data_IF_587280118151
#
_entry.id   IF_587280118151
#
_cell.length_a   1.000
_cell.length_b   1.000
_cell.length_c   1.000
_cell.angle_alpha   90.00
_cell.angle_beta   90.00
_cell.angle_gamma   90.00
#
_symmetry.space_group_name_H-M   'P 1'
#
loop_
_entity.id
_entity.type
_entity.pdbx_description
1 polymer ?
#
# COMPACT_ATOMS: atom_id res chain seq x y z
N UNK A 1 7.17 -29.27 -53.92
CA UNK A 1 7.46 -27.95 -52.96
C UNK A 1 7.31 -28.30 -51.29
N UNK A 2 7.87 -27.58 -50.43
CA UNK A 2 7.68 -28.07 -48.90
C UNK A 2 6.27 -27.22 -48.35
N UNK A 3 5.61 -27.86 -47.92
CA UNK A 3 4.70 -27.78 -47.03
C UNK A 3 4.97 -27.54 -45.80
N UNK A 4 6.13 -27.91 -45.53
CA UNK A 4 6.77 -28.43 -44.28
C UNK A 4 7.84 -26.79 -43.81
N UNK A 5 7.95 -26.16 -44.74
CA UNK A 5 8.80 -24.79 -44.47
C UNK A 5 8.15 -23.87 -44.11
N UNK A 6 6.26 -23.78 -44.63
CA UNK A 6 5.61 -22.83 -44.80
C UNK A 6 5.08 -23.18 -42.63
N UNK A 7 5.12 -23.95 -42.48
CA UNK A 7 4.33 -24.30 -41.32
C UNK A 7 5.28 -23.52 -40.07
N UNK A 8 6.47 -23.99 -40.37
CA UNK A 8 7.50 -23.64 -39.54
C UNK A 8 7.74 -22.14 -39.50
N UNK A 9 7.54 -21.49 -40.26
CA UNK A 9 7.55 -20.61 -40.35
C UNK A 9 6.47 -19.53 -39.97
N UNK A 10 5.30 -19.92 -39.32
CA UNK A 10 3.88 -19.29 -39.01
C UNK A 10 4.15 -19.91 -37.62
N UNK A 11 5.18 -21.01 -36.93
CA UNK A 11 5.19 -21.08 -35.74
C UNK A 11 5.99 -20.21 -34.98
N UNK A 12 7.50 -19.69 -35.67
CA UNK A 12 8.30 -18.81 -35.56
C UNK A 12 7.64 -17.51 -35.30
N UNK A 13 6.84 -16.60 -35.99
CA UNK A 13 6.18 -15.88 -35.97
C UNK A 13 5.03 -15.47 -35.10
N UNK A 14 4.40 -16.72 -34.81
CA UNK A 14 3.47 -16.88 -33.25
C UNK A 14 4.27 -16.49 -31.82
N UNK A 15 5.62 -16.96 -31.82
CA UNK A 15 6.43 -16.41 -30.66
C UNK A 15 6.85 -15.09 -30.17
N UNK A 16 6.61 -14.06 -31.35
CA UNK A 16 7.09 -12.57 -31.20
C UNK A 16 6.34 -11.87 -30.64
N UNK A 17 5.04 -12.12 -31.06
CA UNK A 17 4.52 -10.71 -30.55
C UNK A 17 3.61 -10.56 -29.13
N UNK A 18 4.32 -11.66 -28.26
CA UNK A 18 3.24 -11.50 -26.53
C UNK A 18 3.98 -10.27 -25.83
N UNK A 19 5.35 -9.34 -26.16
CA UNK A 19 5.69 -9.02 -25.47
C UNK A 19 5.15 -7.29 -25.53
N UNK A 20 4.51 -6.86 -26.46
CA UNK A 20 3.84 -5.40 -26.60
C UNK A 20 2.60 -5.13 -25.81
N UNK A 21 1.97 -6.09 -24.92
CA UNK A 21 0.79 -5.28 -24.47
C UNK A 21 1.17 -4.75 -23.12
N UNK A 22 2.28 -5.40 -22.31
CA UNK A 22 2.80 -5.22 -21.19
C UNK A 22 3.03 -3.58 -21.17
N UNK A 23 3.84 -3.15 -22.03
CA UNK A 23 4.61 -1.93 -22.08
C UNK A 23 3.56 -0.68 -21.93
N UNK A 24 2.26 -1.00 -22.85
CA UNK A 24 0.96 0.02 -22.84
C UNK A 24 0.07 0.14 -21.46
N UNK A 25 0.33 -0.68 -20.76
CA UNK A 25 -0.59 -0.79 -19.21
C UNK A 25 0.36 0.49 -18.42
N UNK A 26 1.74 0.03 -18.16
CA UNK A 26 2.35 0.99 -17.63
C UNK A 26 2.25 2.36 -17.86
N UNK A 27 2.20 2.67 -19.16
CA UNK A 27 2.10 4.22 -19.89
C UNK A 27 0.79 5.34 -19.41
N UNK A 28 0.12 4.10 -19.40
CA UNK A 28 -1.54 4.27 -19.50
C UNK A 28 -1.25 5.05 -17.72
N UNK A 29 -0.78 3.94 -16.61
CA UNK A 29 -1.12 3.99 -15.64
C UNK A 29 -0.10 5.44 -15.07
N UNK A 30 0.79 5.56 -15.75
CA UNK A 30 1.72 7.01 -15.71
C UNK A 30 1.00 8.17 -15.71
N UNK A 31 0.14 7.77 -17.24
CA UNK A 31 -0.63 8.96 -17.75
C UNK A 31 -1.78 9.21 -16.36
N UNK A 32 -2.66 8.77 -16.22
CA UNK A 32 -3.55 8.40 -14.98
C UNK A 32 -3.07 8.91 -14.16
N UNK A 33 -1.67 8.63 -13.59
CA UNK A 33 -0.96 9.27 -12.07
C UNK A 33 -0.98 10.93 -12.36
N UNK A 34 -0.74 11.30 -13.54
CA UNK A 34 -0.26 12.28 -14.17
C UNK A 34 -1.47 13.58 -14.19
N UNK A 35 -2.67 12.80 -14.45
CA UNK A 35 -3.36 13.66 -15.19
C UNK A 35 -4.02 13.80 -13.33
N UNK A 36 -4.74 12.62 -12.51
CA UNK A 36 -5.11 12.77 -11.66
C UNK A 36 -4.59 12.69 -9.98
N UNK A 37 -4.12 14.03 -9.46
CA UNK A 37 -3.63 13.84 -7.84
C UNK A 37 -4.58 13.70 -6.98
N UNK A 38 -6.02 12.99 -7.56
CA UNK A 38 -6.31 11.89 -6.57
C UNK A 38 -6.67 10.55 -6.48
N UNK A 39 -6.12 10.23 -8.00
CA UNK A 39 -6.21 8.82 -7.99
C UNK A 39 -5.95 8.08 -6.91
N UNK A 40 -5.22 7.49 -6.40
CA UNK A 40 -4.81 6.42 -5.06
C UNK A 40 -5.86 6.55 -4.17
N UNK A 41 -6.74 7.79 -3.79
CA UNK A 41 -8.00 8.34 -2.91
C UNK A 41 -8.76 7.49 -3.82
N UNK A 42 -9.04 7.25 -4.72
CA UNK A 42 -10.43 7.04 -5.76
C UNK A 42 -10.12 5.72 -5.56
N UNK A 43 -8.38 5.02 -6.08
CA UNK A 43 -8.70 3.53 -6.30
C UNK A 43 -9.07 2.83 -4.68
N UNK A 44 -8.69 3.57 -3.73
CA UNK A 44 -8.87 2.78 -2.06
C UNK A 44 -9.99 3.26 -1.89
N UNK A 45 -10.97 3.93 -2.23
CA UNK A 45 -12.42 3.70 -1.74
C UNK A 45 -13.38 2.41 -2.33
N UNK A 46 -12.37 2.24 -3.50
CA UNK A 46 -13.14 0.80 -4.28
C UNK A 46 -12.61 -0.58 -3.88
N UNK A 47 -13.69 -1.23 -3.30
CA UNK A 47 -13.26 -2.86 -2.69
C UNK A 47 -12.03 -3.61 -3.52
N UNK A 48 -12.51 -3.42 -4.84
CA UNK A 48 -11.88 -4.23 -6.03
C UNK A 48 -10.21 -3.75 -5.84
N UNK A 49 -9.77 -2.81 -5.20
CA UNK A 49 -8.35 -2.86 -5.12
C UNK A 49 -7.78 -2.71 -3.95
N UNK A 50 -8.16 -3.44 -2.70
CA UNK A 50 -7.92 -3.85 -1.53
C UNK A 50 -7.88 -5.35 -1.33
N UNK A 51 -7.38 -5.43 -0.25
CA UNK A 51 -7.24 -7.22 -0.70
C UNK A 51 -8.58 -7.70 -0.02
N UNK A 52 -8.23 -8.92 -0.24
CA UNK A 52 -10.26 -9.70 -0.16
C UNK A 52 -10.31 -9.94 1.20
N UNK A 53 -9.29 -10.16 2.04
CA UNK A 53 -9.52 -10.83 3.38
C UNK A 53 -8.94 -9.70 4.49
N UNK A 54 -9.77 -10.22 5.68
CA UNK A 54 -9.36 -9.20 6.85
C UNK A 54 -7.93 -9.74 6.97
N UNK A 55 -7.27 -8.48 7.99
CA UNK A 55 -6.47 -8.91 8.84
C UNK A 55 -6.35 -10.28 10.05
N UNK A 56 -5.48 -10.89 9.31
CA UNK A 56 -5.13 -12.30 10.79
C UNK A 56 -3.94 -12.63 10.82
N UNK A 57 -3.49 -13.42 11.93
CA UNK A 57 -2.61 -14.46 12.23
C UNK A 57 -1.65 -13.48 12.78
N UNK A 58 -0.36 -13.44 12.21
CA UNK A 58 1.12 -12.78 12.65
C UNK A 58 1.62 -13.39 14.30
N UNK A 59 2.04 -12.45 15.10
CA UNK A 59 3.26 -12.90 16.04
C UNK A 59 2.00 -12.89 17.49
N UNK A 60 1.83 -13.82 18.01
CA UNK A 60 1.06 -14.01 18.94
C UNK A 60 -0.26 -13.71 18.60
N UNK A 61 -0.67 -14.27 17.23
CA UNK A 61 -2.52 -13.97 16.52
C UNK A 61 -2.65 -12.49 17.55
N UNK A 62 -1.78 -11.07 16.98
CA UNK A 62 -1.92 -9.87 16.98
C UNK A 62 -2.66 -9.36 15.69
N UNK A 63 -2.14 -9.96 14.88
CA UNK A 63 -2.75 -9.63 13.27
C UNK A 63 -1.25 -9.30 12.78
N UNK A 64 -1.02 -8.71 11.25
CA UNK A 64 -0.38 -8.22 10.24
C UNK A 64 -0.41 -6.60 10.01
N UNK A 65 -1.64 -5.88 10.49
CA UNK A 65 -2.25 -4.82 10.06
C UNK A 65 -1.83 -3.83 9.71
N UNK A 66 -0.56 -3.21 10.17
CA UNK A 66 0.35 -2.22 9.57
C UNK A 66 0.75 -2.90 8.35
N UNK A 67 1.39 -4.47 8.13
CA UNK A 67 2.01 -5.05 6.80
C UNK A 67 0.76 -4.72 5.68
N UNK A 68 -0.17 -5.53 6.12
CA UNK A 68 -1.30 -5.30 5.45
C UNK A 68 -1.77 -4.03 4.67
N UNK A 69 -1.89 -2.95 5.25
CA UNK A 69 -2.12 -1.57 5.02
C UNK A 69 -1.39 -0.84 4.23
N UNK A 70 -0.07 -1.27 4.42
CA UNK A 70 1.59 -0.96 3.44
C UNK A 70 1.33 -1.63 2.55
N UNK A 71 1.28 -2.58 2.50
CA UNK A 71 1.28 -3.55 1.49
C UNK A 71 -0.25 -3.13 0.24
N UNK A 72 -1.30 -3.09 0.57
CA UNK A 72 -2.56 -2.23 0.30
C UNK A 72 -2.35 -0.98 -0.45
N UNK A 73 -1.38 -0.51 0.32
CA UNK A 73 -0.78 0.91 -0.35
C UNK A 73 0.30 0.85 -1.63
N UNK A 74 1.42 -0.01 -0.80
CA UNK A 74 2.00 -0.09 -2.24
C UNK A 74 1.65 -0.95 -3.25
N UNK A 75 0.73 -1.29 -3.29
CA UNK A 75 -0.16 -1.91 -4.97
C UNK A 75 -0.89 -0.75 -5.44
N UNK A 76 -1.06 0.12 -5.14
CA UNK A 76 -1.94 1.25 -5.38
C UNK A 76 -1.04 2.18 -6.48
N UNK A 77 0.44 2.35 -5.85
CA UNK A 77 1.70 2.89 -6.29
C UNK A 77 2.06 2.28 -7.56
N UNK A 78 2.47 0.87 -7.30
CA UNK A 78 3.44 -0.21 -8.16
C UNK A 78 3.26 -1.07 -8.66
N UNK A 79 1.67 -1.19 -8.31
CA UNK A 79 1.43 -2.22 -9.41
C UNK A 79 0.10 -2.36 -10.59
N UNK A 80 0.90 -2.81 -11.52
CA UNK A 80 -0.44 -2.44 -13.30
C UNK A 80 -1.09 -4.00 -13.33
N UNK A 81 -1.91 -4.25 -13.32
CA UNK A 81 -3.02 -5.69 -13.76
C UNK A 81 -3.11 -5.67 -14.97
N UNK A 82 -2.68 -6.68 -15.68
CA UNK A 82 -2.57 -7.26 -16.99
C UNK A 82 -3.75 -8.46 -17.26
N UNK A 83 -5.27 -8.11 -17.10
CA UNK A 83 -6.22 -9.53 -16.87
C UNK A 83 -6.21 -10.57 -18.18
N UNK A 84 -5.10 -9.69 -19.69
CA UNK A 84 -5.43 -10.74 -20.56
C UNK A 84 -4.10 -11.84 -20.84
N UNK A 85 -3.23 -11.53 -19.98
CA UNK A 85 -2.42 -12.43 -19.58
C UNK A 85 -2.80 -13.70 -18.72
N UNK A 86 -1.98 -14.99 -18.83
CA UNK A 86 -2.18 -16.16 -17.70
C UNK A 86 -1.98 -15.63 -16.53
N UNK A 87 -2.71 -16.65 -15.83
CA UNK A 87 -2.68 -15.94 -14.00
C UNK A 87 -1.17 -16.33 -13.63
N UNK A 88 -0.58 -15.62 -12.52
CA UNK A 88 0.62 -16.16 -12.10
C UNK A 88 0.49 -17.34 -11.21
N UNK A 89 1.43 -18.36 -11.24
CA UNK A 89 1.85 -19.31 -10.24
C UNK A 89 1.58 -18.86 -8.77
N UNK A 90 1.09 -20.00 -7.71
CA UNK A 90 1.99 -19.48 -6.41
C UNK A 90 3.23 -19.10 -6.04
N UNK A 91 4.52 -19.19 -6.80
CA UNK A 91 5.76 -18.87 -6.59
C UNK A 91 5.82 -17.42 -7.45
N UNK A 92 5.19 -17.36 -8.16
CA UNK A 92 5.40 -16.15 -8.95
C UNK A 92 4.41 -15.01 -8.15
N UNK A 93 3.35 -15.23 -7.56
CA UNK A 93 2.52 -14.72 -6.82
C UNK A 93 3.65 -14.23 -5.30
N UNK A 94 4.28 -15.23 -4.97
CA UNK A 94 5.25 -15.05 -3.76
C UNK A 94 5.90 -13.62 -4.10
N UNK A 95 6.81 -13.76 -5.99
CA UNK A 95 7.55 -12.46 -5.63
C UNK A 95 7.09 -11.66 -5.70
N UNK A 96 5.84 -11.76 -6.67
CA UNK A 96 5.05 -10.32 -6.69
C UNK A 96 4.65 -9.79 -5.41
N UNK A 97 4.18 -10.04 -4.20
CA UNK A 97 4.21 -9.82 -2.86
C UNK A 97 5.31 -9.38 -2.52
N UNK A 98 6.60 -9.96 -2.70
CA UNK A 98 7.88 -9.24 -2.07
C UNK A 98 8.34 -8.71 -3.11
N UNK A 99 8.28 -8.15 -4.13
CA UNK A 99 8.55 -7.55 -4.75
C UNK A 99 7.64 -5.47 -4.42
N UNK A 100 6.60 -5.60 -4.05
CA UNK A 100 5.79 -4.68 -3.40
C UNK A 100 6.28 -4.18 -2.23
N UNK A 101 6.27 -5.60 -1.42
CA UNK A 101 6.73 -4.74 0.60
C UNK A 101 8.08 -4.22 -0.09
N UNK A 102 8.82 -4.98 -1.11
CA UNK A 102 10.19 -4.18 -1.02
C UNK A 102 9.96 -2.41 -2.09
N UNK A 103 9.21 -2.12 -2.25
CA UNK A 103 8.34 -0.95 -3.13
C UNK A 103 9.05 -1.33 -4.26
N UNK A 104 9.34 -2.22 -4.98
CA UNK A 104 9.43 -2.62 -6.26
C UNK A 104 8.30 -2.67 -7.39
N UNK A 105 8.43 -1.66 -8.74
CA UNK A 105 6.80 -2.02 -9.62
C UNK A 105 6.97 -3.19 -10.28
N UNK A 106 5.61 -3.93 -10.16
CA UNK A 106 5.27 -4.95 -10.77
C UNK A 106 3.98 -5.06 -11.85
N UNK A 107 4.09 -5.79 -12.86
CA UNK A 107 3.23 -6.05 -13.61
C UNK A 107 2.39 -7.22 -12.85
N UNK A 108 0.82 -7.59 -12.89
CA UNK A 108 0.84 -8.58 -12.00
C UNK A 108 -0.27 -9.16 -13.28
N UNK A 109 0.00 -10.37 -13.67
CA UNK A 109 -0.13 -11.23 -15.01
C UNK A 109 -1.73 -11.68 -14.20
N UNK A 110 -3.13 -11.72 -15.42
CA UNK A 110 -4.77 -12.77 -14.82
C UNK A 110 -5.15 -12.32 -14.37
N UNK A 111 -5.30 -10.71 -13.90
CA UNK A 111 -5.65 -10.08 -12.52
C UNK A 111 -6.36 -9.21 -13.35
N UNK A 112 -7.45 -8.66 -12.58
CA UNK A 112 -8.18 -7.37 -13.21
C UNK A 112 -7.52 -5.94 -12.43
N UNK A 113 -7.87 -6.63 -10.63
CA UNK A 113 -7.45 -5.84 -9.07
C UNK A 113 -6.76 -6.52 -8.19
N UNK A 114 -6.20 -5.64 -7.28
CA UNK A 114 -5.97 -6.46 -5.98
C UNK A 114 -7.05 -7.20 -5.77
N UNK A 115 -7.89 -7.19 -5.20
CA UNK A 115 -9.21 -7.95 -4.66
C UNK A 115 -8.63 -9.29 -5.38
N UNK A 116 -8.97 -9.52 -7.08
CA UNK A 116 -9.12 -10.69 -7.51
C UNK A 116 -7.68 -11.28 -7.14
N UNK A 117 -6.48 -10.52 -7.26
CA UNK A 117 -5.36 -11.45 -7.19
C UNK A 117 -5.29 -11.52 -5.86
N UNK A 118 -5.74 -10.90 -4.82
CA UNK A 118 -5.85 -11.73 -3.45
C UNK A 118 -6.67 -12.40 -2.66
N UNK A 119 -7.70 -12.89 -3.62
CA UNK A 119 -8.74 -14.08 -3.82
C UNK A 119 -7.85 -15.47 -3.51
N UNK A 120 -7.36 -15.39 -5.07
CA UNK A 120 -6.33 -16.72 -5.52
C UNK A 120 -5.11 -16.92 -4.85
N UNK A 121 -4.91 -15.68 -4.22
CA UNK A 121 -3.67 -15.94 -3.39
C UNK A 121 -3.29 -15.40 -2.08
N UNK A 122 -4.16 -15.60 -1.55
CA UNK A 122 -4.22 -15.39 -0.06
C UNK A 122 -3.24 -15.92 1.37
N UNK A 123 -3.06 -16.98 1.03
CA UNK A 123 -2.01 -17.92 2.13
C UNK A 123 -1.06 -17.52 1.70
N UNK A 124 -0.59 -16.99 0.19
CA UNK A 124 1.14 -16.38 -0.21
C UNK A 124 1.00 -14.97 0.37
N UNK A 125 -0.17 -14.32 0.04
CA UNK A 125 -0.07 -13.03 0.92
C UNK A 125 0.19 -12.85 2.21
N UNK A 126 -0.79 -13.81 2.77
CA UNK A 126 -0.78 -13.72 4.51
C UNK A 126 0.77 -14.35 4.80
N UNK A 127 1.55 -15.18 4.21
CA UNK A 127 2.75 -15.83 4.66
C UNK A 127 3.56 -14.78 4.36
N UNK A 128 3.64 -14.23 3.39
CA UNK A 128 4.36 -13.03 3.13
C UNK A 128 4.14 -11.64 4.35
N UNK A 129 3.31 -11.11 4.45
CA UNK A 129 2.92 -10.72 5.54
C UNK A 129 3.63 -10.28 6.98
N UNK A 130 3.10 -12.02 7.15
CA UNK A 130 3.98 -12.89 8.65
C UNK A 130 5.58 -12.77 8.66
N UNK A 131 6.06 -13.11 7.79
CA UNK A 131 7.14 -13.00 7.30
C UNK A 131 7.89 -11.38 7.45
N UNK A 132 7.15 -10.80 6.69
CA UNK A 132 7.41 -9.24 6.70
C UNK A 132 7.23 -8.42 8.11
N UNK A 133 6.24 -8.90 9.07
CA UNK A 133 6.47 -8.92 10.31
C UNK A 133 7.67 -9.11 11.01
N UNK A 134 7.90 -10.26 10.94
CA UNK A 134 9.06 -10.99 11.70
C UNK A 134 10.20 -10.43 11.26
N UNK A 135 10.53 -10.09 10.33
CA UNK A 135 12.08 -9.38 9.52
C UNK A 135 12.29 -7.85 9.95
N UNK A 136 10.73 -7.02 10.32
CA UNK A 136 10.59 -5.59 10.51
C UNK A 136 10.90 -5.78 12.41
N UNK A 137 10.34 -7.12 12.87
CA UNK A 137 10.04 -6.83 14.37
C UNK A 137 11.45 -7.57 15.50
N UNK A 138 12.16 -8.06 14.32
CA UNK A 138 13.64 -9.32 14.94
C UNK A 138 14.56 -8.37 14.63
N UNK A 139 14.95 -7.40 14.51
CA UNK A 139 15.68 -6.59 14.02
C UNK A 139 15.74 -4.85 13.91
N UNK A 140 14.42 -4.38 13.57
CA UNK A 140 14.23 -3.41 13.97
C UNK A 140 13.13 -2.58 14.98
N UNK A 141 13.65 -1.26 15.52
CA UNK A 141 12.22 -0.76 16.54
C UNK A 141 11.61 0.10 15.79
N UNK A 142 11.22 -0.25 14.47
CA UNK A 142 10.32 0.46 13.87
C UNK A 142 8.96 0.13 14.04
N UNK A 143 8.77 -1.21 15.09
CA UNK A 143 7.88 -1.42 15.82
C UNK A 143 7.54 -0.31 17.01
N UNK A 144 8.64 -0.09 17.83
CA UNK A 144 8.58 1.14 18.38
C UNK A 144 8.25 2.42 18.64
N UNK A 145 8.32 2.49 17.12
CA UNK A 145 8.01 4.41 17.05
C UNK A 145 6.60 4.22 17.07
N UNK A 146 5.94 3.21 16.53
CA UNK A 146 4.19 2.90 16.79
C UNK A 146 3.46 2.41 17.81
N UNK A 147 4.45 2.00 18.75
CA UNK A 147 3.86 1.95 19.73
C UNK A 147 4.30 3.39 21.22
N UNK A 148 4.98 4.38 20.58
CA UNK A 148 4.83 5.59 21.61
C UNK A 148 4.13 6.43 21.00
N UNK A 149 3.13 6.39 22.33
CA UNK A 149 1.95 7.77 21.77
C UNK A 149 0.95 7.22 23.26
N UNK A 150 0.14 8.16 23.64
CA UNK A 150 -1.11 8.05 24.28
C UNK A 150 -2.03 7.13 23.53
N UNK A 151 -3.35 6.51 24.29
CA UNK A 151 -4.66 6.27 23.92
C UNK A 151 -5.82 7.53 24.24
N UNK A 152 -5.27 8.55 24.73
CA UNK A 152 -5.83 9.81 24.85
C UNK A 152 -5.11 11.55 24.80
N UNK A 153 -5.66 11.85 24.24
CA UNK A 153 -5.08 13.45 24.69
C UNK A 153 -5.22 14.17 25.13
N UNK A 154 -5.56 15.34 25.37
CA UNK A 154 -5.72 16.59 25.24
C UNK A 154 -6.68 17.29 24.43
N UNK A 155 -7.92 17.77 24.73
CA UNK A 155 -8.42 17.81 23.51
C UNK A 155 -7.77 19.04 22.41
N UNK A 156 -7.24 20.39 22.89
CA UNK A 156 -6.09 20.75 21.64
C UNK A 156 -5.08 20.14 20.75
N UNK A 157 -4.69 19.29 21.61
CA UNK A 157 -3.57 18.22 21.04
C UNK A 157 -4.55 17.32 19.70
N UNK A 158 -5.36 16.81 20.02
CA UNK A 158 -6.45 16.17 19.51
C UNK A 158 -6.70 16.69 18.04
N UNK A 159 -7.35 18.06 18.51
CA UNK A 159 -7.35 18.73 17.14
C UNK A 159 -6.50 19.00 16.37
N UNK A 160 -5.13 19.37 16.92
CA UNK A 160 -4.00 19.84 16.36
C UNK A 160 -3.76 18.83 14.72
N UNK A 161 -3.94 17.29 15.72
CA UNK A 161 -3.61 16.47 14.81
C UNK A 161 -4.65 15.88 14.33
N UNK A 162 -5.82 15.76 14.13
CA UNK A 162 -7.29 16.01 13.53
C UNK A 162 -6.71 16.90 12.13
N UNK A 163 -6.67 18.38 12.56
CA UNK A 163 -6.33 19.34 11.23
C UNK A 163 -5.46 19.22 10.72
N UNK A 164 -3.99 18.84 11.22
CA UNK A 164 -2.78 18.51 10.30
C UNK A 164 -3.49 16.90 9.30
N UNK A 165 -3.87 16.20 9.61
CA UNK A 165 -4.61 14.95 8.85
C UNK A 165 -5.35 15.63 7.81
N UNK A 166 -6.16 16.43 8.13
CA UNK A 166 -7.24 17.18 7.49
C UNK A 166 -6.94 18.12 6.64
N UNK A 167 -5.66 18.80 6.56
CA UNK A 167 -4.76 19.88 5.78
C UNK A 167 -4.09 18.92 4.76
N UNK A 168 -3.66 17.81 5.52
CA UNK A 168 -2.48 16.70 4.46
C UNK A 168 -3.35 15.64 3.61
N UNK A 169 -4.25 15.71 3.74
CA UNK A 169 -5.53 15.22 2.61
C UNK A 169 -5.93 16.35 2.05
N UNK A 170 -6.03 17.57 1.99
CA UNK A 170 -6.82 18.34 1.29
C UNK A 170 -5.64 18.73 0.31
N UNK A 171 -4.16 19.13 1.06
CA UNK A 171 -2.79 19.56 0.35
C UNK A 171 -2.48 18.60 -0.64
N UNK A 172 -2.04 17.47 -0.50
CA UNK A 172 -1.51 16.52 -1.13
C UNK A 172 -2.19 15.46 -1.82
N UNK A 173 -3.74 15.17 -1.57
CA UNK A 173 -4.51 14.29 -1.92
C UNK A 173 -4.00 13.00 -2.18
N UNK A 174 -3.46 12.55 -1.27
CA UNK A 174 -2.96 10.92 -1.01
C UNK A 174 -3.11 10.61 0.60
N UNK A 175 -3.29 9.21 -0.14
CA UNK A 175 -3.42 8.04 1.20
C UNK A 175 -2.64 8.31 2.51
N UNK A 176 -2.94 8.55 3.87
CA UNK A 176 -2.33 8.90 4.69
C UNK A 176 -2.50 7.35 5.78
N UNK A 177 -0.93 6.74 5.68
CA UNK A 177 -0.81 5.55 6.83
C UNK A 177 -0.80 6.11 7.96
N UNK A 178 -1.67 5.92 9.05
CA UNK A 178 -1.36 6.33 10.61
C UNK A 178 -1.45 4.93 11.32
N UNK A 179 -0.96 5.22 12.32
CA UNK A 179 -0.98 4.13 13.31
C UNK A 179 -1.78 4.08 14.30
N UNK A 180 -2.72 3.21 14.99
CA UNK A 180 -3.36 3.78 15.91
C UNK A 180 -2.54 3.07 17.64
N UNK A 181 -2.76 3.75 18.54
CA UNK A 181 -2.25 3.77 19.77
C UNK A 181 -3.79 3.09 20.79
N UNK A 182 -3.41 1.64 20.70
CA UNK A 182 -4.25 1.03 21.76
C UNK A 182 -3.84 0.38 22.77
N UNK A 183 -4.96 0.48 24.07
CA UNK A 183 -4.44 0.08 25.13
C UNK A 183 -3.50 -1.35 25.08
N UNK A 184 -2.04 -1.47 26.16
CA UNK A 184 -1.58 -2.82 26.21
C UNK A 184 -0.31 -2.85 24.74
N UNK A 185 -0.13 -4.10 24.16
CA UNK A 185 1.15 -3.62 23.07
C UNK A 185 0.65 -4.10 22.18
N UNK A 186 -0.32 -3.67 21.93
CA UNK A 186 -0.82 -4.03 20.66
C UNK A 186 -1.72 -2.87 19.90
N UNK A 187 -0.98 -2.46 18.40
CA UNK A 187 -0.93 -1.28 17.94
C UNK A 187 -1.97 -1.85 16.87
N UNK A 188 -2.50 -0.84 15.86
CA UNK A 188 -3.31 -1.11 14.77
C UNK A 188 -2.97 -0.21 13.01
N UNK A 189 -3.09 -0.25 12.42
CA UNK A 189 -2.68 0.55 11.07
C UNK A 189 -4.00 0.48 9.85
N UNK A 190 -3.88 1.69 9.77
CA UNK A 190 -5.06 1.67 8.62
C UNK A 190 -4.34 2.95 7.70
N UNK A 191 -5.68 3.48 6.63
CA UNK A 191 -5.02 4.25 5.60
C UNK A 191 -6.32 5.29 5.75
N UNK A 192 -6.30 6.75 6.30
CA UNK A 192 -7.05 7.73 5.89
C UNK A 192 -7.31 8.18 4.55
N UNK A 193 -8.28 8.23 3.99
CA UNK A 193 -8.46 8.36 2.20
C UNK A 193 -9.46 9.52 2.00
N UNK A 194 -10.07 9.72 2.84
CA UNK A 194 -10.52 11.28 3.14
C UNK A 194 -11.01 11.78 4.11
N UNK A 195 -11.48 12.86 3.90
CA UNK A 195 -12.27 13.90 5.10
C UNK A 195 -12.97 14.58 4.78
N UNK A 196 -14.17 15.12 5.32
CA UNK A 196 -15.17 15.92 5.34
C UNK A 196 -15.10 16.77 6.58
N UNK A 197 -15.46 17.86 6.43
CA UNK A 197 -15.46 18.94 7.54
C UNK A 197 -17.16 19.19 7.93
N UNK A 198 -16.77 18.96 9.29
CA UNK A 198 -18.84 19.41 9.74
C UNK A 198 -18.46 20.60 10.54
N UNK A 199 -19.86 21.00 11.06
CA UNK A 199 -20.00 21.77 12.05
C UNK A 199 -18.79 22.35 13.24
N UNK A 200 -18.92 20.98 13.50
CA UNK A 200 -17.82 21.03 14.96
C UNK A 200 -16.35 19.85 14.40
N UNK A 201 -16.01 19.50 13.58
CA UNK A 201 -15.29 18.76 13.32
C UNK A 201 -14.71 17.83 11.84
N UNK A 202 -14.92 16.89 11.77
CA UNK A 202 -14.05 16.01 10.63
C UNK A 202 -15.12 14.58 10.66
N UNK A 203 -15.50 14.62 9.36
CA UNK A 203 -15.49 12.79 9.22
C UNK A 203 -14.68 12.34 8.32
N UNK A 204 -13.87 11.27 8.91
CA UNK A 204 -12.59 10.58 8.10
C UNK A 204 -13.47 9.40 7.54
N UNK A 205 -12.99 9.35 6.23
CA UNK A 205 -13.05 8.07 5.06
C UNK A 205 -12.22 7.45 5.91
N UNK A 206 -11.88 5.88 6.15
CA UNK A 206 -10.81 4.73 6.42
C UNK A 206 -10.85 3.50 6.07
N UNK A 207 -9.63 3.08 5.42
CA UNK A 207 -9.74 1.55 4.57
C UNK A 207 -8.48 1.11 5.95
N UNK A 208 -10.10 0.03 6.67
CA UNK A 208 -9.30 -0.64 7.79
C UNK A 208 -9.32 -1.59 7.42
N UNK A 209 -8.00 -2.46 7.67
CA UNK A 209 -7.81 -4.38 7.39
C UNK A 209 -8.41 -5.00 8.30
N UNK A 210 -9.31 -4.22 9.19
CA UNK A 210 -10.13 -5.89 10.14
C UNK A 210 -11.38 -5.70 9.41
N UNK A 211 -11.68 -4.52 8.57
CA UNK A 211 -13.26 -4.58 7.50
C UNK A 211 -13.00 -4.40 6.09
N UNK A 212 -13.93 -5.09 5.16
CA UNK A 212 -13.73 -5.08 3.70
C UNK A 212 -14.49 -3.63 3.53
N UNK A 213 -15.14 -3.55 4.03
CA UNK A 213 -16.14 -2.14 3.85
C UNK A 213 -15.19 -0.53 4.19
N UNK A 214 -15.42 0.35 3.80
CA UNK A 214 -14.90 1.57 3.68
C UNK A 214 -15.38 1.90 4.96
N UNK A 215 -14.82 2.48 6.34
CA UNK A 215 -14.94 2.84 7.90
C UNK A 215 -15.07 4.44 7.76
N UNK A 216 -15.99 4.67 8.32
CA UNK A 216 -15.58 6.32 8.84
C UNK A 216 -16.21 7.08 10.12
N UNK A 217 -14.80 7.52 10.75
CA UNK A 217 -14.67 7.75 11.45
C UNK A 217 -14.79 9.52 12.23
N UNK A 218 -15.93 9.83 12.92
CA UNK A 218 -16.34 10.79 13.35
C UNK A 218 -15.56 11.47 14.54
N UNK A 219 -14.75 12.74 14.22
CA UNK A 219 -14.10 13.75 15.67
C UNK A 219 -15.03 14.95 15.56
N UNK A 220 -15.22 15.15 17.01
CA UNK A 220 -15.96 16.67 16.93
C UNK A 220 -15.14 17.28 18.53
N UNK A 221 -14.78 18.83 17.69
CA UNK A 221 -13.94 19.37 18.64
C UNK A 221 -14.55 19.33 19.59
N UNK A 222 -13.27 18.73 21.57
CA UNK A 222 -13.27 18.68 22.89
C UNK A 222 -13.15 17.25 23.14
N UNK A 223 -12.85 16.04 21.86
CA UNK A 223 -12.84 14.78 21.90
C UNK A 223 -11.71 14.62 22.32
N UNK A 224 -11.24 13.41 23.22
CA UNK A 224 -9.60 13.59 23.91
C UNK A 224 -8.95 11.89 22.92
N UNK A 225 -9.87 11.08 22.03
CA UNK A 225 -9.10 10.13 21.63
C UNK A 225 -10.70 9.62 20.66
N UNK A 226 -10.19 8.34 20.13
CA UNK A 226 -11.73 7.49 19.68
C UNK A 226 -11.90 6.43 20.20
N UNK A 227 -13.05 5.33 19.76
CA UNK A 227 -12.82 4.19 20.22
C UNK A 227 -13.22 3.26 19.45
N UNK A 228 -12.11 1.95 19.78
CA UNK A 228 -12.41 0.64 18.69
C UNK A 228 -12.96 -0.04 19.14
N UNK A 229 -14.19 -0.15 19.27
CA UNK A 229 -14.75 -1.32 20.43
C UNK A 229 -15.37 -0.66 21.30
N UNK A 230 -14.77 -1.12 22.57
CA UNK A 230 -14.52 -0.74 23.74
C UNK A 230 -13.26 0.29 24.03
N UNK A 231 -12.12 -0.43 22.81
CA UNK A 231 -10.97 0.27 23.35
C UNK A 231 -10.88 1.55 22.98
N UNK A 232 -10.34 2.67 23.97
CA UNK A 232 -9.81 4.00 23.57
C UNK A 232 -8.57 3.79 22.55
N UNK A 233 -8.44 4.74 21.46
CA UNK A 233 -7.00 4.70 20.67
C UNK A 233 -6.88 6.27 20.46
N UNK A 234 -5.87 6.90 20.02
CA UNK A 234 -5.53 7.89 19.24
C UNK A 234 -5.12 7.53 18.02
N UNK A 235 -5.21 8.38 16.87
CA UNK A 235 -4.65 7.60 15.21
C UNK A 235 -3.28 9.14 15.16
N UNK A 236 -2.05 8.54 15.28
CA UNK A 236 -0.72 8.83 14.43
C UNK A 236 -0.44 9.12 13.35
N UNK A 237 -0.26 10.32 12.89
CA UNK A 237 0.77 10.26 11.48
C UNK A 237 1.65 10.07 11.77
N UNK A 238 2.90 8.97 11.97
CA UNK A 238 4.09 8.51 11.37
C UNK A 238 5.51 9.52 10.71
N UNK A 239 6.64 10.03 11.15
CA UNK A 239 7.36 10.32 10.37
C UNK A 239 7.72 9.16 9.32
N UNK A 240 7.85 8.12 10.17
CA UNK A 240 8.20 6.92 9.29
C UNK A 240 7.02 6.86 8.42
N UNK A 241 6.27 7.25 7.99
CA UNK A 241 4.34 6.80 7.45
C UNK A 241 4.48 7.90 6.31
N UNK A 242 5.12 8.87 6.63
CA UNK A 242 5.19 9.97 5.61
C UNK A 242 6.01 10.21 5.38
N UNK A 243 7.25 9.71 5.49
CA UNK A 243 8.76 9.00 4.28
C UNK A 243 8.85 8.05 3.73
N UNK A 244 7.38 7.39 3.95
CA UNK A 244 7.21 5.74 3.34
C UNK A 244 6.19 6.20 2.17
N UNK A 245 5.09 7.04 2.37
CA UNK A 245 4.77 7.88 1.11
C UNK A 245 5.41 8.67 0.26
N UNK A 246 6.76 9.35 0.86
CA UNK A 246 7.35 9.98 -0.14
C UNK A 246 8.21 8.89 -1.15
N UNK A 247 8.85 8.04 -0.37
CA UNK A 247 9.21 6.84 -1.08
C UNK A 247 8.78 6.03 -1.79
N UNK A 248 7.09 5.66 -2.10
CA UNK A 248 6.47 5.24 -2.78
C UNK A 248 6.08 5.86 -3.76
N UNK A 249 6.17 7.56 -3.44
CA UNK A 249 5.65 8.38 -4.80
C UNK A 249 6.95 8.38 -5.78
N UNK A 250 8.12 8.48 -5.07
CA UNK A 250 9.24 8.35 -5.91
C UNK A 250 10.01 7.41 -7.01
N UNK A 251 9.47 6.53 -5.95
CA UNK A 251 9.65 4.54 -6.77
C UNK A 251 8.43 4.98 -8.39
N UNK A 252 7.32 5.51 -8.00
CA UNK A 252 6.34 5.33 -8.84
C UNK A 252 7.00 6.81 -9.94
N UNK A 253 7.38 7.42 -10.11
CA UNK A 253 8.14 8.45 -10.80
C UNK A 253 9.09 7.82 -11.42
N UNK A 254 10.08 7.17 -10.92
CA UNK A 254 11.58 6.31 -11.30
C UNK A 254 10.84 5.45 -12.69
N UNK A 255 9.73 4.81 -11.77
CA UNK A 255 9.28 3.96 -12.77
C UNK A 255 8.93 3.81 -14.07
N UNK A 256 8.14 5.23 -13.81
CA UNK A 256 7.33 6.02 -15.20
C UNK A 256 8.66 6.76 -15.99
N UNK A 257 9.59 7.08 -15.28
CA UNK A 257 10.81 7.57 -15.96
C UNK A 257 11.55 6.44 -16.47
N UNK A 258 11.72 5.68 -16.46
CA UNK A 258 12.67 4.27 -16.72
C UNK A 258 11.68 3.74 -17.74
N UNK A 259 10.23 3.42 -17.40
CA UNK A 259 9.76 3.01 -18.32
C UNK A 259 9.40 4.04 -20.24
N UNK A 260 9.13 5.41 -19.87
CA UNK A 260 9.32 6.40 -21.21
C UNK A 260 10.52 6.01 -21.56
N UNK A 261 11.86 6.15 -21.13
CA UNK A 261 13.17 6.01 -21.60
C UNK A 261 13.87 4.83 -21.33
N UNK A 262 13.43 3.83 -21.42
CA UNK A 262 14.12 2.84 -21.27
C UNK A 262 13.31 1.57 -21.99
N UNK A 263 11.90 1.81 -22.09
CA UNK A 263 11.16 0.81 -22.49
C UNK A 263 10.87 -0.48 -21.53
N UNK A 264 11.63 -0.54 -20.03
CA UNK A 264 11.51 -1.32 -19.18
C UNK A 264 11.41 -0.63 -17.53
N UNK A 265 11.13 -1.35 -16.61
CA UNK A 265 10.94 -1.18 -15.01
C UNK A 265 12.29 -1.40 -14.98
N UNK A 266 13.21 -0.30 -13.88
CA UNK A 266 13.74 -0.68 -12.96
C UNK A 266 13.91 -0.33 -11.74
N UNK A 267 14.56 -1.67 -11.22
CA UNK A 267 14.64 -1.52 -9.52
C UNK A 267 15.21 -0.41 -9.33
N UNK A 268 15.08 0.13 -7.88
CA UNK A 268 15.95 0.50 -6.62
C UNK A 268 16.63 -0.52 -6.26
N UNK A 269 18.05 0.04 -5.91
CA UNK A 269 18.73 -0.68 -5.24
C UNK A 269 18.85 -0.92 -3.79
N UNK A 270 18.08 -0.02 -3.58
CA UNK A 270 17.51 -0.79 -1.83
C UNK A 270 15.97 -0.78 -1.38
N UNK A 271 15.86 -1.82 -0.85
CA UNK A 271 14.21 -2.00 -0.45
C UNK A 271 13.53 -0.62 0.28
N UNK A 272 12.54 -0.67 0.14
CA UNK A 272 11.86 0.90 0.86
C UNK A 272 12.41 0.54 2.37
N UNK A 273 12.25 -0.48 2.94
CA UNK A 273 12.37 -0.60 4.66
C UNK A 273 14.29 -0.25 4.61
N UNK A 274 14.81 -0.68 3.84
CA UNK A 274 16.37 0.15 3.94
C UNK A 274 16.59 1.28 3.67
N UNK A 275 16.03 2.04 2.56
CA UNK A 275 15.88 2.97 3.04
C UNK A 275 15.08 3.98 3.74
N UNK A 276 14.26 3.88 4.23
CA UNK A 276 13.58 4.19 5.43
C UNK A 276 14.24 4.23 6.68
N UNK A 277 14.98 3.35 6.91
CA UNK A 277 15.76 2.90 8.07
C UNK A 277 17.17 4.58 8.14
N UNK A 278 17.43 4.48 6.81
CA UNK A 278 18.92 5.18 6.26
C UNK A 278 18.37 6.72 6.59
N UNK A 279 16.76 6.93 6.39
CA UNK A 279 16.17 8.18 6.56
C UNK A 279 15.92 8.48 8.08
N UNK A 280 15.51 7.69 9.08
CA UNK A 280 14.94 7.36 9.82
C UNK A 280 16.37 7.73 11.21
N UNK A 281 17.54 7.17 10.82
CA UNK A 281 18.92 7.87 11.71
C UNK A 281 19.83 8.38 10.84
N UNK A 282 19.89 9.58 11.48
CA UNK A 282 21.02 10.12 10.78
C UNK A 282 22.24 9.16 11.46
N UNK A 283 23.35 9.21 10.65
CA UNK A 283 24.20 7.93 11.32
C UNK A 283 24.73 8.93 12.67
N UNK A 284 25.10 7.82 13.12
CA UNK A 284 25.85 8.48 14.62
C UNK A 284 26.84 9.21 14.43
N UNK A 285 27.00 10.67 14.13
CA UNK A 285 28.10 11.56 14.40
C UNK A 285 28.87 10.78 15.12
#
# INVERSE_FOLDING_TARGET
MNKFLVLLCLLVLAFHFSSAAGVDRWKRHCADVAADSSLFIKKLSLSQNRLSFNNQGGLFNGGVCWWHSRLTRAAQYLAVFEPSLPKVTSKEAYDVVLRLRNGRPVTINGYRDLQDFSIDHRDVIQENLEAWQISNGGFGLGFLDGLAGSTYLAANELKTLMDDTYNRLVTYRKPIFQVLQLPGITAHGWLVIGAQPTSTGYNFSVVDSNYQNLQTWNYTNGSTGFHYGSSPFVSYTTNRGLKEEALLSKRLNEACLSQQTKGRLVDSQLTIDEELDLLMNPPAK
#
